data_IF_311104867182
#
_entry.id   IF_311104867182
#
_cell.length_a   1.000
_cell.length_b   1.000
_cell.length_c   1.000
_cell.angle_alpha   90.00
_cell.angle_beta   90.00
_cell.angle_gamma   90.00
#
_symmetry.space_group_name_H-M   'P 1'
#
loop_
_entity.id
_entity.type
_entity.pdbx_description
1 polymer ?
#
# COMPACT_ATOMS: atom_id res chain seq x y z
N UNK A 1 27.18 16.28 -6.52
CA UNK A 1 27.01 15.22 -5.76
C UNK A 1 25.74 14.77 -6.11
N UNK A 2 25.84 13.58 -6.55
CA UNK A 2 24.22 12.64 -6.70
C UNK A 2 24.05 12.37 -5.03
N UNK A 3 22.84 12.94 -5.13
CA UNK A 3 21.89 12.27 -3.62
C UNK A 3 22.28 11.48 -3.03
N UNK A 4 22.42 9.97 -3.99
CA UNK A 4 22.77 8.76 -3.58
C UNK A 4 24.25 8.81 -3.16
N UNK A 5 24.86 9.30 -3.35
CA UNK A 5 26.53 9.39 -2.64
C UNK A 5 26.55 10.02 -1.70
N UNK A 6 26.08 11.06 -0.90
CA UNK A 6 25.40 11.42 0.39
C UNK A 6 25.05 10.32 1.22
N UNK A 7 23.90 9.85 0.14
CA UNK A 7 23.44 8.79 1.57
C UNK A 7 24.50 7.46 2.10
N UNK A 8 24.63 7.31 0.70
CA UNK A 8 26.06 6.08 0.70
C UNK A 8 26.86 6.41 1.90
N UNK A 9 27.98 7.41 1.68
CA UNK A 9 28.81 7.66 2.81
C UNK A 9 28.10 7.73 4.25
N UNK A 10 27.10 8.56 4.41
CA UNK A 10 26.51 8.82 5.59
C UNK A 10 25.72 7.17 6.19
N UNK A 11 25.94 6.11 5.36
CA UNK A 11 25.43 4.74 5.85
C UNK A 11 26.41 4.32 5.77
N UNK A 12 27.46 4.65 5.46
CA UNK A 12 28.86 3.17 5.65
C UNK A 12 29.26 4.44 6.38
N UNK A 13 29.70 5.34 7.01
CA UNK A 13 30.67 6.07 7.76
C UNK A 13 30.46 6.53 8.86
N UNK A 14 28.78 6.38 9.26
CA UNK A 14 28.14 6.66 10.54
C UNK A 14 27.44 5.30 11.20
N UNK A 15 26.86 4.49 10.54
CA UNK A 15 25.98 3.50 10.42
C UNK A 15 26.51 2.30 10.26
N UNK A 16 27.57 2.12 9.88
CA UNK A 16 28.53 1.31 9.05
C UNK A 16 27.44 -0.06 8.29
N UNK A 17 26.57 0.24 7.70
CA UNK A 17 25.68 0.31 6.45
C UNK A 17 25.78 0.20 5.33
N UNK A 18 25.87 -1.01 4.56
CA UNK A 18 25.72 -0.38 3.02
C UNK A 18 24.60 -0.41 2.20
N UNK A 19 24.28 -0.08 1.49
CA UNK A 19 22.99 0.06 0.56
C UNK A 19 23.48 -0.98 -0.70
N UNK A 20 22.49 -2.25 -1.45
CA UNK A 20 22.73 -2.96 -1.84
C UNK A 20 22.62 -2.55 -3.31
N UNK A 21 23.08 -2.42 -4.56
CA UNK A 21 23.40 -1.88 -5.77
C UNK A 21 22.21 -2.04 -6.35
N UNK A 22 21.93 -3.36 -6.55
CA UNK A 22 20.50 -3.67 -7.40
C UNK A 22 19.35 -3.85 -6.58
N UNK A 23 18.70 -3.22 -5.30
CA UNK A 23 17.78 -2.54 -4.54
C UNK A 23 17.32 -1.44 -4.28
N UNK A 24 17.88 -0.41 -5.03
CA UNK A 24 17.99 1.21 -4.92
C UNK A 24 16.98 1.25 -6.41
N UNK A 25 15.49 1.96 -5.83
CA UNK A 25 15.06 2.64 -6.89
C UNK A 25 14.76 4.09 -6.75
N UNK A 26 15.28 4.72 -7.38
CA UNK A 26 15.05 6.32 -7.23
C UNK A 26 13.92 6.33 -8.28
N UNK A 27 12.59 6.87 -7.66
CA UNK A 27 11.54 7.69 -8.67
C UNK A 27 10.68 8.69 -7.76
N UNK A 28 10.49 9.36 -8.84
CA UNK A 28 9.49 11.01 -8.52
C UNK A 28 8.65 10.41 -7.52
N UNK A 29 8.39 11.22 -6.36
CA UNK A 29 7.70 11.38 -5.07
C UNK A 29 5.90 11.03 -5.24
N UNK A 30 5.34 12.28 -6.78
CA UNK A 30 4.29 11.79 -7.20
C UNK A 30 4.19 10.77 -7.82
N UNK A 31 5.28 10.01 -8.65
CA UNK A 31 4.51 8.61 -9.06
C UNK A 31 3.95 7.63 -8.07
N UNK A 32 3.88 8.21 -6.87
CA UNK A 32 3.51 7.05 -6.05
C UNK A 32 4.79 5.93 -5.46
N UNK A 33 4.61 5.81 -3.85
CA UNK A 33 5.36 4.62 -3.46
C UNK A 33 5.02 3.78 -2.76
N UNK A 34 5.36 2.46 -3.04
CA UNK A 34 4.88 1.46 -3.15
C UNK A 34 4.95 0.55 -1.34
N UNK A 35 4.18 0.51 -0.52
CA UNK A 35 4.43 0.28 0.90
C UNK A 35 3.47 -0.36 1.68
N UNK A 36 3.60 -1.35 2.04
CA UNK A 36 2.63 -1.98 2.74
C UNK A 36 1.29 -2.34 2.43
N UNK A 37 1.48 -2.72 1.45
CA UNK A 37 -0.14 -3.14 0.53
C UNK A 37 -0.48 -1.31 -0.23
N UNK A 38 -0.17 -0.95 0.07
CA UNK A 38 -0.70 1.06 -0.46
C UNK A 38 0.47 1.23 -1.47
N UNK A 39 0.12 2.43 -2.40
CA UNK A 39 0.72 3.04 -2.98
C UNK A 39 0.50 4.24 -1.99
N UNK A 40 1.50 5.33 -1.54
CA UNK A 40 1.19 6.23 -1.16
C UNK A 40 1.97 7.75 -1.98
N UNK A 41 1.18 8.26 -1.97
CA UNK A 41 1.34 9.91 -3.25
C UNK A 41 1.75 10.86 -1.98
N UNK A 42 2.07 11.97 -2.15
CA UNK A 42 2.26 13.16 -1.48
C UNK A 42 0.90 13.65 -0.65
N UNK A 43 -0.33 13.44 -1.02
CA UNK A 43 -1.23 13.99 -0.58
C UNK A 43 -2.48 13.23 -0.17
N UNK A 44 -2.12 11.97 -1.01
CA UNK A 44 -3.13 10.46 -0.71
C UNK A 44 -2.75 9.32 -0.32
N UNK A 45 -3.43 8.21 -0.52
CA UNK A 45 -2.82 7.09 -0.78
C UNK A 45 -3.83 5.55 -1.00
N UNK A 46 -4.06 5.16 -1.46
CA UNK A 46 -4.40 4.71 -2.93
C UNK A 46 -4.24 2.64 -2.65
N UNK A 47 -5.29 1.85 -2.34
CA UNK A 47 -4.99 0.27 -1.97
C UNK A 47 -4.49 -0.39 -3.46
N UNK A 48 -3.19 -1.24 -3.52
CA UNK A 48 -2.60 -1.69 -3.71
C UNK A 48 -3.85 -3.10 -5.25
N UNK A 49 -3.72 -2.65 -6.11
CA UNK A 49 -4.91 -3.50 -7.01
C UNK A 49 -4.87 -4.59 -6.35
N UNK A 50 -3.66 -5.44 -6.38
CA UNK A 50 -3.65 -7.01 -6.04
C UNK A 50 -4.28 -7.12 -4.59
N UNK A 51 -4.43 -6.06 -3.62
CA UNK A 51 -5.54 -6.14 -2.20
C UNK A 51 -6.40 -5.92 -2.58
N UNK A 52 -7.07 -5.37 -3.32
CA UNK A 52 -8.28 -4.63 -4.11
C UNK A 52 -8.95 -6.43 -4.71
N UNK A 53 -7.98 -6.23 -5.52
CA UNK A 53 -8.41 -7.85 -6.28
C UNK A 53 -8.89 -9.45 -4.75
N UNK A 54 -8.02 -9.27 -4.02
CA UNK A 54 -8.17 -10.13 -2.95
C UNK A 54 -9.50 -10.24 -2.06
N UNK A 55 -9.30 -9.03 -1.68
CA UNK A 55 -10.82 -8.32 -0.73
C UNK A 55 -12.00 -8.96 -1.80
N UNK A 56 -12.02 -8.51 -2.39
CA UNK A 56 -13.99 -8.63 -3.98
C UNK A 56 -13.25 -10.20 -3.66
N UNK A 57 -12.29 -10.95 -4.06
CA UNK A 57 -12.39 -12.70 -3.73
C UNK A 57 -12.92 -13.47 -2.98
N UNK A 58 -12.34 -12.71 -1.68
CA UNK A 58 -12.49 -13.17 -0.25
C UNK A 58 -14.04 -12.73 0.10
N UNK A 59 -14.65 -11.96 -0.41
CA UNK A 59 -16.19 -11.46 -0.02
C UNK A 59 -17.60 -12.08 -0.76
N UNK A 60 -16.45 -12.36 -2.09
CA UNK A 60 -17.35 -13.61 -2.99
C UNK A 60 -17.37 -15.26 -2.46
N UNK A 61 -16.69 -15.68 -1.77
CA UNK A 61 -16.18 -16.80 -1.35
C UNK A 61 -16.82 -17.40 -0.23
N UNK A 62 -16.39 -16.12 1.11
CA UNK A 62 -16.66 -16.36 2.71
C UNK A 62 -17.00 -14.74 3.09
N UNK A 63 -18.27 -14.48 2.73
CA UNK A 63 -18.56 -12.97 3.28
C UNK A 63 -18.68 -13.48 5.16
N UNK A 64 -17.60 -13.08 5.72
CA UNK A 64 -17.89 -13.16 6.96
C UNK A 64 -17.99 -11.34 7.49
N UNK A 65 -19.08 -10.66 7.88
CA UNK A 65 -18.87 -9.92 8.97
C UNK A 65 -17.42 -8.96 9.55
N UNK A 66 -16.28 -9.97 9.94
CA UNK A 66 -15.73 -9.63 10.92
C UNK A 66 -14.72 -9.54 10.06
N UNK A 67 -14.23 -10.21 8.99
CA UNK A 67 -13.60 -9.77 7.32
C UNK A 67 -14.05 -8.51 6.71
N UNK A 68 -15.26 -7.95 7.10
CA UNK A 68 -15.46 -7.22 6.41
C UNK A 68 -15.17 -5.72 6.88
N UNK A 69 -15.66 -5.88 8.57
CA UNK A 69 -15.20 -4.94 9.46
C UNK A 69 -14.21 -4.62 9.22
N UNK A 70 -12.92 -5.44 9.21
CA UNK A 70 -11.46 -5.33 9.31
C UNK A 70 -11.04 -4.48 8.22
N UNK A 71 -11.45 -5.32 6.47
CA UNK A 71 -10.82 -4.35 5.43
C UNK A 71 -12.01 -3.17 5.73
N UNK A 72 -13.18 -2.65 6.13
CA UNK A 72 -13.22 -1.38 6.37
C UNK A 72 -12.91 -0.21 7.03
N UNK A 73 -12.33 -0.68 7.81
CA UNK A 73 -11.26 -0.26 9.02
C UNK A 73 -9.89 0.28 8.39
N UNK A 74 -9.45 -1.01 7.89
CA UNK A 74 -7.92 -0.69 7.12
C UNK A 74 -8.30 1.01 5.90
N UNK A 75 -9.31 0.69 5.21
CA UNK A 75 -9.87 1.72 3.91
C UNK A 75 -9.84 2.57 4.52
N UNK A 76 -10.23 2.92 5.69
CA UNK A 76 -10.44 4.36 6.83
C UNK A 76 -9.00 4.88 6.54
N UNK A 77 -7.97 4.54 6.33
CA UNK A 77 -6.70 5.02 6.33
C UNK A 77 -6.27 5.64 5.04
N UNK A 78 -7.15 5.89 3.56
CA UNK A 78 -6.38 5.92 2.56
C UNK A 78 -7.36 6.49 1.73
N UNK A 79 -7.38 7.04 0.25
CA UNK A 79 -8.49 7.24 -0.54
C UNK A 79 -9.16 6.20 -1.08
N UNK A 80 -9.79 5.75 -0.49
CA UNK A 80 -10.53 4.15 -0.91
C UNK A 80 -12.07 4.13 -0.17
N UNK A 81 -13.22 5.84 -0.39
CA UNK A 81 -14.08 5.53 -0.11
C UNK A 81 -15.06 4.37 -1.20
N UNK A 82 -14.54 5.07 -2.54
CA UNK A 82 -15.44 4.23 -3.99
C UNK A 82 -15.29 2.61 -3.69
N UNK A 83 -14.15 1.99 -2.97
CA UNK A 83 -13.96 1.07 -3.12
C UNK A 83 -14.57 -0.26 -1.69
N UNK A 84 -14.45 0.88 -0.34
CA UNK A 84 -15.41 0.61 0.76
C UNK A 84 -16.41 0.68 0.58
N UNK A 85 -17.48 1.60 -0.32
CA UNK A 85 -19.00 1.09 -0.74
C UNK A 85 -19.06 -0.17 -1.84
N UNK A 86 -18.73 -0.55 -2.54
CA UNK A 86 -17.98 -1.59 -3.77
C UNK A 86 -17.80 -3.04 -2.85
N UNK A 87 -17.37 -2.83 -1.55
CA UNK A 87 -17.03 -4.13 -0.78
C UNK A 87 -17.95 -4.12 0.43
N UNK A 88 -19.14 -3.15 1.00
CA UNK A 88 -20.37 -3.28 1.39
C UNK A 88 -21.51 -3.93 0.35
N UNK A 89 -21.06 -3.28 -0.83
CA UNK A 89 -21.98 -4.19 -2.11
C UNK A 89 -22.18 -5.71 -1.64
N UNK A 90 -20.77 -5.96 -2.15
CA UNK A 90 -20.52 -7.17 -2.49
C UNK A 90 -20.60 -8.03 -1.38
N UNK A 91 -20.48 -7.72 -0.16
CA UNK A 91 -20.77 -8.13 1.32
C UNK A 91 -22.43 -8.72 0.99
N UNK A 92 -23.54 -7.55 0.96
CA UNK A 92 -24.68 -7.89 0.70
C UNK A 92 -25.28 -8.24 -0.28
N UNK A 93 -24.66 -8.66 -1.54
CA UNK A 93 -24.80 -9.39 -2.47
C UNK A 93 -24.72 -11.28 -2.39
N UNK A 94 -23.91 -11.17 -1.72
CA UNK A 94 -23.08 -12.36 -1.44
C UNK A 94 -23.08 -13.30 0.13
N UNK A 95 -24.09 -12.62 1.15
CA UNK A 95 -24.29 -13.00 2.89
C UNK A 95 -25.82 -13.58 3.08
#
# INVERSE_FOLDING_TARGET
>A
MPLQDAVQSFLRDRLALELHPGKIILKIVAAGIDFLGWTHFPHHRVLRTKTKQRVMKRMRQKPEEATLQSYLGMLGHGDAHALGREIRNAYWFFC
#
